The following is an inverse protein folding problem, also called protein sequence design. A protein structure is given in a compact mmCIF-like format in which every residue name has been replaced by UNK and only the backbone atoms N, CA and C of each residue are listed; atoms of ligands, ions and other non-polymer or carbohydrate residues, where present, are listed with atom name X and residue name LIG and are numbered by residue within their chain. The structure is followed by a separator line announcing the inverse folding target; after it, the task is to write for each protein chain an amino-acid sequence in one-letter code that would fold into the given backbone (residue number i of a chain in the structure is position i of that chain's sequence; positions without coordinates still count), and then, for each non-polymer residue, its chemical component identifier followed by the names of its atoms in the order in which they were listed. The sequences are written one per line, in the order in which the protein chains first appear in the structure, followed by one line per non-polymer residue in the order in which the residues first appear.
data_IF_561914155230
#
_entry.id   IF_561914155230
#
_cell.length_a   1.000
_cell.length_b   1.000
_cell.length_c   1.000
_cell.angle_alpha   90.00
_cell.angle_beta   90.00
_cell.angle_gamma   90.00
#
_symmetry.space_group_name_H-M   'P 1'
#
loop_
_entity.id
_entity.type
_entity.pdbx_description
1 polymer ?
#
# COMPACT_ATOMS: atom_id res chain seq x y z
N UNK A 1 -12.62 8.02 7.85
CA UNK A 1 -11.87 6.80 8.26
C UNK A 1 -10.46 6.26 8.03
N UNK A 2 -10.03 5.08 8.56
CA UNK A 2 -8.80 4.42 8.35
C UNK A 2 -8.76 3.79 7.15
N UNK A 3 -10.03 3.25 7.00
CA UNK A 3 -10.23 2.64 5.63
C UNK A 3 -9.74 3.81 4.59
N UNK A 4 -10.41 4.65 4.81
CA UNK A 4 -10.29 5.63 3.22
C UNK A 4 -8.88 6.12 3.35
N UNK A 5 -8.48 6.06 4.14
CA UNK A 5 -6.61 6.36 4.70
C UNK A 5 -5.83 5.60 3.89
N UNK A 6 -5.85 4.33 4.01
CA UNK A 6 -5.62 3.11 3.61
C UNK A 6 -5.48 2.97 1.78
N UNK A 7 -6.74 3.24 1.62
CA UNK A 7 -7.42 3.82 0.17
C UNK A 7 -6.42 4.54 -1.11
N UNK A 8 -6.63 6.30 0.00
CA UNK A 8 -5.99 6.77 -0.36
C UNK A 8 -4.33 6.94 -0.53
N UNK A 9 -3.79 6.37 0.29
CA UNK A 9 -2.81 5.75 0.26
C UNK A 9 -1.66 5.36 -0.69
N UNK A 10 -3.09 4.42 -1.45
CA UNK A 10 -2.83 3.36 -2.54
C UNK A 10 -2.98 1.61 -1.93
N UNK A 11 -3.74 1.55 -0.90
CA UNK A 11 -3.43 0.16 -0.13
C UNK A 11 -4.33 -0.75 -1.47
N UNK A 12 -5.59 -0.16 -2.50
CA UNK A 12 -5.62 -0.75 -4.09
C UNK A 12 -4.63 -1.41 -4.33
N UNK A 13 -3.71 -1.13 -4.49
CA UNK A 13 -2.44 -1.55 -5.45
C UNK A 13 -1.48 -2.51 -4.58
N UNK A 14 -1.36 -2.14 -3.12
CA UNK A 14 -0.05 -2.70 -2.51
C UNK A 14 -0.98 -3.27 -1.38
N UNK A 15 -2.00 -3.30 -0.88
CA UNK A 15 -2.87 -4.34 0.16
C UNK A 15 -4.58 -4.54 -0.55
N UNK A 16 -4.12 -5.55 -1.40
CA UNK A 16 -5.83 -5.39 -2.04
C UNK A 16 -6.47 -6.15 -1.26
N UNK A 17 -6.24 -7.13 -0.59
CA UNK A 17 -7.10 -8.30 0.06
C UNK A 17 -7.16 -7.71 1.48
N UNK A 18 -6.06 -7.20 1.86
CA UNK A 18 -6.87 -6.27 3.84
C UNK A 18 -7.40 -5.24 3.57
N UNK A 19 -7.10 -4.64 2.75
CA UNK A 19 -8.32 -3.08 2.15
C UNK A 19 -9.61 -3.57 1.78
N UNK A 20 -9.90 -4.57 1.07
CA UNK A 20 -11.56 -5.88 0.66
C UNK A 20 -11.97 -5.77 1.72
N UNK A 21 -11.32 -6.60 2.49
CA UNK A 21 -11.75 -7.54 4.21
C UNK A 21 -11.84 -6.25 4.94
N UNK A 22 -11.28 -5.04 4.85
CA UNK A 22 -11.69 -3.98 5.91
C UNK A 22 -12.98 -3.57 5.66
N UNK A 23 -13.23 -3.51 4.28
CA UNK A 23 -14.26 -3.48 3.71
C UNK A 23 -15.48 -4.34 3.91
N UNK A 24 -15.67 -4.89 3.77
CA UNK A 24 -16.21 -6.18 3.76
C UNK A 24 -17.14 -6.30 5.26
N UNK A 25 -15.88 -6.32 6.55
CA UNK A 25 -16.13 -6.36 8.02
C UNK A 25 -16.76 -5.02 8.06
N UNK A 26 -16.53 -3.93 7.50
CA UNK A 26 -16.86 -2.53 7.57
C UNK A 26 -18.24 -2.61 7.31
N UNK A 27 -19.01 -3.54 6.37
CA UNK A 27 -20.27 -3.71 5.69
C UNK A 27 -21.45 -4.61 6.87
N UNK A 28 -20.88 -5.40 7.14
CA UNK A 28 -21.16 -6.63 7.99
C UNK A 28 -21.60 -5.74 8.69
N UNK A 29 -20.69 -4.82 10.15
CA UNK A 29 -20.98 -3.91 11.09
C UNK A 29 -22.30 -3.58 10.65
N UNK A 30 -22.85 -2.69 9.99
CA UNK A 30 -23.36 -1.88 9.62
C UNK A 30 -24.66 -2.72 9.51
N UNK A 31 -24.72 -3.79 8.52
CA UNK A 31 -25.89 -4.55 9.14
C UNK A 31 -26.03 -5.00 10.06
N UNK A 32 -25.32 -5.26 11.62
CA UNK A 32 -24.92 -5.89 12.59
C UNK A 32 -25.74 -4.67 13.30
N UNK A 33 -25.90 -3.36 13.02
CA UNK A 33 -26.51 -1.97 13.57
C UNK A 33 -27.98 -2.02 13.18
N UNK A 34 -28.11 -2.70 12.08
CA UNK A 34 -29.60 -2.28 11.72
C UNK A 34 -30.13 -3.40 12.44
N UNK A 35 -29.79 -4.77 12.27
CA UNK A 35 -30.13 -5.75 13.29
C UNK A 35 -30.38 -5.38 14.52
N UNK A 36 -29.58 -4.89 15.17
CA UNK A 36 -29.56 -4.24 16.89
C UNK A 36 -28.67 -4.70 17.93
N UNK A 37 -27.71 -5.54 16.51
CA UNK A 37 -26.64 -6.60 17.25
C UNK A 37 -25.46 -5.52 16.95
N UNK A 38 -25.44 -4.69 18.17
CA UNK A 38 -24.65 -4.15 18.86
C UNK A 38 -22.60 -4.54 19.27
N UNK A 39 -22.91 -5.40 20.08
CA UNK A 39 -21.98 -6.29 20.40
C UNK A 39 -21.07 -6.10 19.53
N UNK A 40 -21.55 -7.43 17.86
CA UNK A 40 -21.38 -7.94 16.74
C UNK A 40 -20.64 -6.78 16.11
N UNK A 41 -21.90 -5.64 15.96
CA UNK A 41 -21.02 -4.60 15.31
C UNK A 41 -19.83 -3.83 15.49
N UNK A 42 -19.98 -3.94 17.22
CA UNK A 42 -18.53 -3.17 17.74
C UNK A 42 -17.64 -4.07 17.12
N UNK A 43 -17.50 -5.24 17.41
CA UNK A 43 -16.47 -6.26 17.04
C UNK A 43 -16.06 -5.99 15.79
N UNK A 44 -17.13 -6.71 14.96
CA UNK A 44 -16.84 -6.34 13.10
C UNK A 44 -15.86 -5.26 12.79
N UNK A 45 -16.07 -3.85 13.73
CA UNK A 45 -15.59 -2.53 13.44
C UNK A 45 -13.87 -2.18 13.88
N UNK A 46 -14.08 -2.84 15.02
CA UNK A 46 -12.75 -3.21 15.39
C UNK A 46 -11.81 -4.18 14.74
N UNK A 47 -12.35 -5.08 13.94
CA UNK A 47 -11.46 -5.96 13.03
C UNK A 47 -11.30 -5.13 11.84
N UNK A 48 -12.51 -5.04 11.20
CA UNK A 48 -12.22 -3.84 10.04
C UNK A 48 -11.08 -2.80 9.84
N UNK A 49 -11.12 -2.20 11.17
CA UNK A 49 -10.15 -1.43 11.33
C UNK A 49 -8.69 -1.66 11.81
N UNK A 50 -8.40 -2.68 12.33
CA UNK A 50 -6.91 -3.60 12.51
C UNK A 50 -6.84 -4.13 10.70
N UNK A 51 -7.80 -4.88 9.64
CA UNK A 51 -7.31 -4.91 8.62
C UNK A 51 -7.02 -3.99 7.68
N UNK A 52 -7.47 -2.71 8.00
CA UNK A 52 -7.08 -1.05 7.27
C UNK A 52 -5.59 -0.52 8.24
N UNK A 53 -5.48 -0.60 8.72
CA UNK A 53 -4.24 -0.35 9.51
C UNK A 53 -3.24 -1.65 8.96
N UNK A 54 -3.16 -2.43 8.77
CA UNK A 54 -2.17 -3.89 8.08
C UNK A 54 -2.18 -3.29 6.78
N UNK A 55 -3.61 -2.58 5.60
CA UNK A 55 -3.57 -2.46 4.73
C UNK A 55 -2.63 -1.21 4.31
N UNK A 56 -2.94 0.17 5.36
CA UNK A 56 -1.69 1.73 5.20
C UNK A 56 0.00 0.74 5.53
N UNK A 57 -0.28 -0.02 6.61
CA UNK A 57 1.90 -0.30 6.89
C UNK A 57 2.01 -0.97 5.31
N UNK A 58 1.16 -2.27 5.04
CA UNK A 58 2.00 -2.48 3.66
C UNK A 58 1.98 -1.75 2.31
N UNK A 59 0.72 -0.84 2.28
CA UNK A 59 1.15 0.00 1.43
C UNK A 59 2.63 1.20 1.31
N UNK A 60 2.59 1.60 2.79
CA UNK A 60 3.90 2.50 2.65
C UNK A 60 5.14 1.46 3.12
N UNK A 61 5.02 0.44 3.36
CA UNK A 61 6.16 -0.49 2.60
C UNK A 61 6.33 -1.33 1.24
N UNK A 62 5.30 -1.31 0.76
CA UNK A 62 5.48 -1.03 -0.56
C UNK A 62 6.28 -0.34 -1.48
N UNK A 63 5.22 1.41 -1.46
CA UNK A 63 6.06 2.11 -2.22
C UNK A 63 7.49 2.46 -1.69
N UNK A 64 7.82 2.29 -0.48
CA UNK A 64 9.51 2.34 0.16
C UNK A 64 9.93 1.66 -0.68
N UNK A 65 9.77 0.17 -0.68
CA UNK A 65 10.45 -0.67 -1.81
C UNK A 65 10.46 -0.58 -3.45
N UNK A 66 9.54 0.25 -3.35
CA UNK A 66 9.59 0.10 -5.28
C UNK A 66 10.31 2.15 -5.25
N UNK A 67 9.95 2.94 -4.19
CA UNK A 67 11.19 4.17 -4.36
C UNK A 67 12.59 3.85 -4.72
N UNK A 68 12.76 2.45 -3.35
CA UNK A 68 14.41 2.04 -3.44
C UNK A 68 15.03 1.10 -4.48
N UNK A 69 14.15 0.43 -4.79
CA UNK A 69 14.22 -0.07 -6.99
C UNK A 69 13.87 1.04 -7.79
N UNK A 70 13.44 2.15 -8.19
CA UNK A 70 13.73 3.05 -8.94
C UNK A 70 15.09 4.05 -8.48
N UNK A 71 15.44 4.31 -7.45
CA UNK A 71 16.47 4.88 -6.91
C UNK A 71 18.07 3.95 -7.09
N UNK A 72 17.98 2.89 -7.07
CA UNK A 72 18.88 1.62 -7.65
C UNK A 72 18.80 1.62 -9.05
N UNK A 73 17.97 1.41 -10.14
CA UNK A 73 17.59 1.81 -11.18
C UNK A 73 18.23 3.36 -11.84
N UNK A 74 18.18 4.19 -11.32
CA UNK A 74 18.38 5.64 -11.61
C UNK A 74 20.38 5.51 -11.49
N UNK A 75 20.74 5.43 -10.45
CA UNK A 75 22.10 5.00 -9.90
C UNK A 75 22.61 3.84 -11.24
N UNK A 76 22.36 2.87 -11.31
CA UNK A 76 22.89 1.98 -12.01
C UNK A 76 22.95 2.67 -13.58
N UNK A 77 21.52 3.03 -13.96
CA UNK A 77 21.77 4.07 -15.72
C UNK A 77 23.13 5.50 -15.69
N UNK A 78 22.99 5.87 -14.45
CA UNK A 78 24.13 6.90 -14.32
C UNK A 78 25.19 6.24 -14.52
N UNK A 79 25.77 5.49 -14.00
CA UNK A 79 26.94 4.26 -14.19
C UNK A 79 27.56 4.16 -15.53
N UNK A 80 26.47 3.51 -16.32
CA UNK A 80 26.29 3.31 -17.81
C UNK A 80 26.67 4.28 -18.35
N UNK A 81 26.07 5.85 -18.28
CA UNK A 81 25.71 6.75 -19.34
C UNK A 81 27.63 7.15 -19.01
N UNK A 82 28.17 7.38 -17.84
CA UNK A 82 29.60 8.14 -17.37
C UNK A 82 30.83 6.70 -18.37
N UNK A 83 30.23 5.80 -17.95
CA UNK A 83 31.19 4.61 -18.55
C UNK A 83 31.38 4.56 -20.08
N UNK A 84 29.66 4.86 -20.60
CA UNK A 84 29.82 4.76 -22.16
C UNK A 84 30.57 6.13 -22.66
N UNK A 85 30.58 7.51 -22.02
CA UNK A 85 30.89 8.62 -22.32
C UNK A 85 32.83 8.56 -22.43
N UNK A 86 32.81 7.87 -21.54
CA UNK A 86 34.43 7.65 -21.05
C UNK A 86 35.39 6.80 -22.08
N UNK A 87 34.48 5.58 -22.50
CA UNK A 87 34.73 4.54 -23.54
C UNK A 87 34.60 5.04 -25.01
N UNK A 88 34.30 6.53 -25.28
CA UNK A 88 33.73 7.09 -26.92
C UNK A 88 34.93 8.13 -26.76
N UNK A 89 35.85 8.57 -25.88
CA UNK A 89 36.77 9.64 -25.98
C UNK A 89 37.74 9.10 -26.47
N UNK A 90 38.36 7.90 -26.38
CA UNK A 90 39.31 7.08 -27.01
C UNK A 90 39.34 6.47 -28.20
N UNK A 91 38.33 7.18 -29.24
CA UNK A 91 38.13 6.81 -30.37
C UNK A 91 38.96 7.62 -31.47
N UNK A 92 38.56 9.10 -31.73
CA UNK A 92 39.13 10.01 -32.43
C UNK A 92 40.59 10.47 -32.17
#
# INVERSE_FOLDING_TARGET
MVIQQAEQAGANDFAPLEIRDARKKLEMAQKAVEEKEYERALRLLEHARVDAELAQVKTLSGQSQKIVAELRENIRTLREEIGSKSGNNNKN
#
